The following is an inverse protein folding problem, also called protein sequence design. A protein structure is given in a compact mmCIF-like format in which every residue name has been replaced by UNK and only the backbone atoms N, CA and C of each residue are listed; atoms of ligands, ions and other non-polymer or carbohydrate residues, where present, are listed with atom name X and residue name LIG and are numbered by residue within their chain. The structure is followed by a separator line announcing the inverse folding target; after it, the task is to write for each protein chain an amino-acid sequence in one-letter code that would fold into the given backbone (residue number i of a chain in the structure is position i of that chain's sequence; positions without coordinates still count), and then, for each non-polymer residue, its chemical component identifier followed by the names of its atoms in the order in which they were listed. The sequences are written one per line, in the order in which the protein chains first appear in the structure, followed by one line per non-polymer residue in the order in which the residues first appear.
data_IF_256834658950
#
_entry.id   IF_256834658950
#
_cell.length_a   1.000
_cell.length_b   1.000
_cell.length_c   1.000
_cell.angle_alpha   90.00
_cell.angle_beta   90.00
_cell.angle_gamma   90.00
#
_symmetry.space_group_name_H-M   'P 1'
#
loop_
_entity.id
_entity.type
_entity.pdbx_description
1 polymer ?
#
# COMPACT_ATOMS: atom_id res chain seq x y z
N UNK A 1 13.27 7.38 28.78
CA UNK A 1 11.23 8.07 29.21
C UNK A 1 10.43 7.65 27.66
N UNK A 2 9.50 6.79 28.27
CA UNK A 2 8.68 6.41 27.51
C UNK A 2 7.92 7.25 26.72
N UNK A 3 7.26 8.66 27.09
CA UNK A 3 7.12 9.56 26.34
C UNK A 3 8.04 9.98 25.54
N UNK A 4 8.78 9.98 25.00
CA UNK A 4 10.14 10.21 23.97
C UNK A 4 9.79 9.38 22.72
N UNK A 5 9.41 8.01 23.58
CA UNK A 5 9.51 6.50 22.60
C UNK A 5 7.90 6.19 21.96
N UNK A 6 7.68 7.46 21.82
CA UNK A 6 6.46 7.62 20.93
C UNK A 6 5.23 6.40 21.65
N UNK A 7 5.27 6.02 22.27
CA UNK A 7 3.87 4.89 23.51
C UNK A 7 2.52 5.85 23.49
N UNK A 8 1.66 5.43 23.20
CA UNK A 8 0.60 5.45 23.23
C UNK A 8 0.37 5.78 25.06
N UNK A 9 -1.11 6.34 25.61
CA UNK A 9 -0.92 6.50 27.58
C UNK A 9 -1.36 5.39 27.38
N UNK A 10 -2.06 4.59 26.57
CA UNK A 10 -2.59 3.16 27.11
C UNK A 10 -1.37 2.08 27.30
N UNK A 11 -0.26 2.94 26.14
CA UNK A 11 0.91 1.44 26.09
C UNK A 11 1.54 1.57 27.49
N UNK A 12 1.76 3.20 27.48
CA UNK A 12 2.41 3.39 29.39
C UNK A 12 1.80 2.89 30.21
N UNK A 13 0.63 2.64 29.95
CA UNK A 13 -0.27 2.86 31.57
C UNK A 13 -0.10 0.91 31.76
N UNK A 14 -0.33 0.44 30.11
CA UNK A 14 0.38 -0.93 30.61
C UNK A 14 1.83 -1.51 30.71
N UNK A 15 2.72 -0.76 30.57
CA UNK A 15 4.01 -1.00 30.66
C UNK A 15 4.57 -0.39 32.44
N UNK A 16 4.05 0.11 32.86
CA UNK A 16 4.11 0.62 33.64
C UNK A 16 3.06 0.21 34.82
N UNK A 17 1.95 -0.73 34.50
CA UNK A 17 1.04 -1.19 35.58
C UNK A 17 0.41 -0.08 36.31
N UNK A 18 0.01 0.59 35.59
CA UNK A 18 -0.92 1.87 36.09
C UNK A 18 -2.20 1.98 35.06
N UNK A 19 -2.91 2.85 35.52
CA UNK A 19 -4.29 3.41 34.92
C UNK A 19 -3.99 4.39 33.65
N UNK A 20 -4.59 4.12 32.66
CA UNK A 20 -4.61 5.30 31.47
C UNK A 20 -4.35 7.03 32.33
N UNK A 21 -5.74 7.07 33.22
CA UNK A 21 -5.81 8.17 33.84
C UNK A 21 -4.52 8.67 34.95
N UNK A 22 -3.84 7.56 35.39
CA UNK A 22 -3.25 8.08 36.53
C UNK A 22 -1.73 8.45 35.02
N UNK A 23 -1.46 7.67 34.01
CA UNK A 23 -0.44 8.66 33.23
C UNK A 23 -0.79 9.97 32.50
N UNK A 24 -2.09 9.90 32.65
CA UNK A 24 -2.49 11.75 31.73
C UNK A 24 -2.28 12.29 33.12
N UNK A 25 -2.44 12.10 34.42
CA UNK A 25 -2.32 13.23 35.83
C UNK A 25 -0.88 13.52 35.90
N UNK A 26 -0.30 12.76 35.46
CA UNK A 26 1.07 12.42 35.69
C UNK A 26 2.14 13.94 34.21
N UNK A 27 1.72 13.24 32.98
CA UNK A 27 2.09 13.87 32.07
C UNK A 27 1.47 15.86 32.15
N UNK A 28 0.29 15.78 32.78
CA UNK A 28 -0.72 17.23 33.02
C UNK A 28 0.72 17.52 33.74
N UNK A 29 0.63 17.45 34.99
CA UNK A 29 1.90 17.53 35.89
C UNK A 29 3.48 18.18 35.95
N UNK A 30 3.71 17.40 35.14
CA UNK A 30 5.14 17.64 34.31
C UNK A 30 5.13 18.45 32.78
N UNK A 31 3.71 18.70 32.62
CA UNK A 31 3.35 19.44 31.29
C UNK A 31 3.94 18.92 30.01
N UNK A 32 4.32 17.30 30.20
CA UNK A 32 4.56 16.40 28.99
C UNK A 32 3.66 16.24 27.92
N UNK A 33 3.62 15.61 26.53
CA UNK A 33 2.31 15.20 26.09
C UNK A 33 3.76 14.51 25.67
N UNK A 34 2.34 13.24 24.86
CA UNK A 34 3.21 12.47 23.84
C UNK A 34 3.37 12.68 22.25
N UNK A 35 4.24 12.14 21.52
CA UNK A 35 3.97 12.80 20.14
C UNK A 35 3.17 13.03 19.27
N UNK A 36 1.99 12.32 19.87
CA UNK A 36 0.75 11.94 19.08
C UNK A 36 -0.05 13.15 19.32
N UNK A 37 -0.15 13.09 20.63
CA UNK A 37 -1.14 14.47 21.17
C UNK A 37 -0.76 15.74 20.67
N UNK A 38 0.84 15.73 20.61
CA UNK A 38 1.47 16.97 19.82
C UNK A 38 0.97 17.51 18.54
N UNK A 39 0.94 16.15 17.65
CA UNK A 39 0.75 15.87 16.40
C UNK A 39 -0.22 16.92 16.00
N UNK A 40 -1.43 15.84 16.87
CA UNK A 40 -2.60 16.60 16.51
C UNK A 40 -3.18 17.74 16.87
N UNK A 41 -2.40 18.26 18.26
CA UNK A 41 -2.42 19.65 18.32
C UNK A 41 -2.24 20.76 17.22
N UNK A 42 -1.31 20.35 16.65
CA UNK A 42 -0.69 21.11 15.46
C UNK A 42 -2.08 21.28 14.33
N UNK A 43 -3.53 20.50 14.23
CA UNK A 43 -3.97 20.84 13.52
C UNK A 43 -5.62 21.08 13.73
N UNK A 44 -5.61 20.94 15.32
CA UNK A 44 -6.39 21.22 15.88
C UNK A 44 -7.53 22.03 15.57
N UNK A 45 -7.09 23.70 15.30
CA UNK A 45 -7.98 24.58 14.82
C UNK A 45 -8.09 24.07 13.33
N UNK A 46 -7.83 23.91 12.54
CA UNK A 46 -8.04 23.74 11.03
C UNK A 46 -9.06 22.68 10.78
N UNK A 47 -8.79 21.63 12.17
CA UNK A 47 -9.95 20.45 12.33
C UNK A 47 -11.36 21.19 12.90
N UNK A 48 -11.44 22.22 13.74
CA UNK A 48 -12.64 22.81 14.62
C UNK A 48 -13.08 24.06 13.60
N UNK A 49 -12.62 24.54 12.58
CA UNK A 49 -13.01 25.39 11.67
C UNK A 49 -13.56 24.28 10.32
N UNK A 50 -13.28 23.08 10.52
CA UNK A 50 -14.18 22.18 9.24
C UNK A 50 -13.24 22.75 8.07
N UNK A 51 -11.41 23.49 8.13
CA UNK A 51 -10.90 24.14 7.06
C UNK A 51 -10.67 22.59 5.87
N UNK A 52 -10.20 22.80 4.55
CA UNK A 52 -9.91 22.10 4.04
C UNK A 52 -8.73 21.49 3.40
N UNK A 53 -7.65 22.24 4.17
CA UNK A 53 -6.37 21.72 4.21
C UNK A 53 -5.75 23.21 5.45
N UNK A 54 -4.43 22.54 5.74
CA UNK A 54 -3.95 23.36 6.10
C UNK A 54 -1.97 23.23 6.35
N UNK A 55 -1.44 24.07 6.64
CA UNK A 55 -0.04 23.88 6.80
C UNK A 55 0.69 23.70 8.15
N UNK A 56 1.21 22.29 8.25
CA UNK A 56 1.57 22.01 9.37
C UNK A 56 2.89 21.03 9.47
N UNK A 57 3.17 20.48 10.10
CA UNK A 57 4.76 19.44 10.03
C UNK A 57 4.39 18.00 10.12
N UNK A 58 4.38 18.09 8.69
CA UNK A 58 4.78 15.71 8.58
C UNK A 58 5.95 15.11 9.14
N UNK A 59 5.68 13.98 10.09
CA UNK A 59 6.95 14.02 10.20
C UNK A 59 7.96 12.88 9.60
N UNK A 60 7.24 12.37 8.36
CA UNK A 60 7.59 11.55 7.07
C UNK A 60 8.43 13.11 5.86
N UNK A 61 7.76 13.84 5.97
CA UNK A 61 8.03 14.80 4.75
C UNK A 61 8.45 16.37 4.57
N UNK A 62 8.16 16.96 6.13
CA UNK A 62 9.05 18.40 6.73
C UNK A 62 8.06 18.85 7.27
N UNK A 63 8.57 19.70 8.07
CA UNK A 63 8.14 21.06 9.71
C UNK A 63 6.91 21.86 8.71
N UNK A 64 7.51 21.77 7.60
CA UNK A 64 5.70 22.97 6.60
C UNK A 64 5.59 22.48 5.49
N UNK A 65 4.50 21.27 5.19
CA UNK A 65 3.64 21.07 4.45
C UNK A 65 2.35 20.93 4.40
N UNK A 66 1.77 21.19 3.12
CA UNK A 66 0.42 21.18 2.83
C UNK A 66 -0.52 20.04 3.76
N UNK A 67 -1.28 19.65 4.30
CA UNK A 67 -1.74 19.18 4.81
C UNK A 67 -3.40 18.94 4.41
N UNK A 68 -3.73 18.21 4.25
CA UNK A 68 -5.09 18.03 3.36
C UNK A 68 -6.23 17.31 4.17
N UNK A 69 -7.76 17.89 4.31
CA UNK A 69 -8.35 16.63 5.42
C UNK A 69 -8.94 15.64 4.86
N UNK A 70 -9.34 14.80 5.34
CA UNK A 70 -10.41 13.40 4.94
C UNK A 70 -11.34 13.40 5.59
N UNK A 71 -11.99 12.19 4.34
CA UNK A 71 -12.99 11.99 4.82
C UNK A 71 -13.47 11.41 6.05
N UNK A 72 -12.65 10.92 6.93
CA UNK A 72 -13.16 10.25 8.18
C UNK A 72 -12.09 10.83 8.83
N UNK A 73 -12.26 12.23 9.16
CA UNK A 73 -11.22 13.01 10.03
C UNK A 73 -10.05 13.39 9.97
N UNK A 74 -9.79 14.44 10.41
CA UNK A 74 -8.14 14.39 10.79
C UNK A 74 -7.26 14.95 9.07
N UNK A 75 -6.35 15.10 9.27
CA UNK A 75 -5.33 15.50 8.12
C UNK A 75 -3.97 14.90 7.64
N UNK A 76 -3.67 15.18 6.26
CA UNK A 76 -2.99 14.59 5.90
C UNK A 76 -2.29 14.92 5.07
N UNK A 77 -0.88 14.74 4.74
CA UNK A 77 -0.27 15.58 3.82
C UNK A 77 -0.56 14.42 2.34
N UNK A 78 -0.33 15.55 1.41
CA UNK A 78 -0.12 15.19 -0.08
C UNK A 78 0.69 13.72 -0.37
N UNK A 79 1.71 14.10 -0.24
CA UNK A 79 3.17 13.21 -0.27
C UNK A 79 2.73 11.52 0.37
N UNK A 80 2.61 11.49 1.81
CA UNK A 80 2.33 10.68 2.68
C UNK A 80 0.85 10.33 1.63
N UNK A 81 0.00 10.22 1.08
CA UNK A 81 -1.14 9.83 0.34
C UNK A 81 -0.75 8.92 -0.61
N UNK A 82 0.06 9.74 -1.66
CA UNK A 82 1.21 8.88 -2.92
C UNK A 82 1.64 8.02 -2.37
N UNK A 83 2.22 8.18 -1.20
CA UNK A 83 3.36 7.07 -0.82
C UNK A 83 2.54 5.63 -0.26
N UNK A 84 1.47 6.18 0.46
CA UNK A 84 0.29 5.07 1.11
C UNK A 84 0.05 3.85 -0.41
N UNK A 85 -0.45 4.78 -1.41
CA UNK A 85 -0.78 4.28 -2.39
C UNK A 85 0.45 3.68 -3.10
N UNK A 86 1.50 4.11 -3.28
CA UNK A 86 2.75 3.32 -4.04
C UNK A 86 3.18 1.96 -2.89
N UNK A 87 3.49 1.95 -1.67
CA UNK A 87 3.26 0.74 -1.05
C UNK A 87 2.28 -0.08 -1.05
N UNK A 88 1.12 0.37 -0.96
CA UNK A 88 -0.21 -0.80 -1.45
C UNK A 88 -0.32 -1.78 -3.23
N UNK A 89 0.26 -0.34 -3.70
CA UNK A 89 0.59 -1.27 -4.81
C UNK A 89 1.70 -1.73 -4.99
N UNK A 90 2.74 -1.82 -4.33
CA UNK A 90 4.04 -2.72 -4.28
C UNK A 90 3.25 -3.74 -3.04
N UNK A 91 2.82 -4.00 -2.45
CA UNK A 91 2.28 -5.23 -1.67
C UNK A 91 1.41 -5.75 -2.55
N UNK A 92 0.52 -5.68 -3.22
CA UNK A 92 -0.70 -5.79 -4.32
C UNK A 92 0.12 -6.70 -5.18
N UNK A 93 1.16 -6.11 -6.16
CA UNK A 93 1.92 -6.69 -7.05
C UNK A 93 2.84 -8.03 -6.34
N UNK A 94 3.50 -8.06 -5.46
CA UNK A 94 4.06 -8.68 -4.75
C UNK A 94 3.08 -10.24 -4.21
N UNK A 95 2.05 -10.17 -3.82
CA UNK A 95 1.03 -10.36 -3.46
C UNK A 95 0.44 -11.95 -5.18
N UNK A 96 0.19 -11.05 -6.07
CA UNK A 96 -0.13 -11.45 -7.14
C UNK A 96 1.27 -12.65 -8.04
N UNK A 97 2.10 -11.36 -8.52
CA UNK A 97 3.26 -12.44 -8.38
C UNK A 97 3.90 -13.64 -8.02
N UNK A 98 3.54 -13.53 -6.38
CA UNK A 98 3.87 -15.05 -5.47
C UNK A 98 2.28 -16.03 -5.68
N UNK A 99 1.73 -15.60 -6.01
CA UNK A 99 -0.13 -16.21 -6.36
C UNK A 99 -0.15 -16.67 -8.37
N UNK A 100 0.67 -16.05 -9.17
CA UNK A 100 1.32 -16.33 -10.23
C UNK A 100 2.64 -17.28 -10.49
N UNK A 101 2.91 -17.54 -9.25
CA UNK A 101 4.34 -18.56 -9.62
C UNK A 101 5.66 -18.58 -9.23
N UNK A 102 5.69 -16.68 -9.22
CA UNK A 102 6.66 -15.71 -8.41
C UNK A 102 8.13 -16.19 -9.53
N UNK A 103 8.12 -16.60 -11.22
CA UNK A 103 8.62 -16.95 -12.11
C UNK A 103 8.41 -16.25 -13.37
N UNK A 104 9.82 -15.93 -14.40
CA UNK A 104 8.82 -16.03 -16.37
C UNK A 104 8.67 -17.35 -16.55
N UNK A 105 7.35 -17.89 -17.28
CA UNK A 105 6.96 -18.97 -17.91
C UNK A 105 7.84 -19.05 -18.95
N UNK A 106 8.75 -18.27 -19.43
CA UNK A 106 9.23 -18.11 -20.85
C UNK A 106 10.65 -18.57 -20.33
N UNK A 107 11.56 -18.64 -19.40
CA UNK A 107 12.88 -18.41 -19.15
C UNK A 107 13.49 -18.58 -17.93
N UNK A 108 12.30 -19.24 -17.11
CA UNK A 108 12.24 -19.47 -15.31
C UNK A 108 12.99 -17.98 -14.52
N UNK A 109 13.61 -16.91 -15.11
CA UNK A 109 14.40 -16.13 -14.10
C UNK A 109 12.63 -15.74 -12.86
N UNK A 110 13.45 -15.97 -11.92
CA UNK A 110 12.79 -15.64 -10.38
C UNK A 110 13.57 -14.57 -9.43
N UNK A 111 14.90 -13.84 -9.75
CA UNK A 111 15.84 -13.22 -8.74
C UNK A 111 15.51 -12.04 -8.39
N UNK A 112 14.09 -11.36 -9.34
CA UNK A 112 13.56 -9.96 -9.43
C UNK A 112 12.15 -10.41 -9.45
N UNK A 113 11.47 -9.54 -8.72
CA UNK A 113 10.05 -9.38 -8.73
C UNK A 113 9.18 -8.12 -9.53
N UNK A 114 10.63 -7.64 -9.49
CA UNK A 114 10.79 -5.78 -9.87
C UNK A 114 10.72 -5.78 -11.40
N UNK A 115 11.44 -7.10 -12.13
CA UNK A 115 11.88 -7.50 -13.11
C UNK A 115 10.68 -7.95 -14.00
N UNK A 116 9.39 -8.47 -13.11
CA UNK A 116 8.40 -9.47 -13.09
C UNK A 116 7.46 -8.42 -13.69
N UNK A 117 6.44 -9.03 -14.92
CA UNK A 117 5.45 -8.31 -15.58
C UNK A 117 4.26 -9.38 -15.96
N UNK A 118 2.95 -8.86 -15.66
CA UNK A 118 1.74 -9.39 -16.02
C UNK A 118 2.01 -9.13 -17.34
N UNK A 119 1.65 -9.89 -18.37
CA UNK A 119 1.84 -10.31 -19.81
C UNK A 119 0.21 -10.86 -20.29
N UNK A 120 -0.90 -10.03 -20.71
CA UNK A 120 -2.01 -10.42 -21.63
C UNK A 120 -1.88 -11.71 -22.49
N UNK A 121 -2.25 -12.73 -22.38
CA UNK A 121 -2.89 -13.45 -23.29
C UNK A 121 -3.06 -13.03 -24.86
N UNK A 122 -4.25 -12.34 -23.98
CA UNK A 122 -5.42 -12.00 -25.33
C UNK A 122 -5.50 -10.55 -25.12
N UNK A 123 -5.01 -9.70 -25.88
CA UNK A 123 -4.53 -8.07 -25.59
C UNK A 123 -6.34 -7.68 -25.78
N UNK A 124 -7.62 -8.29 -26.19
CA UNK A 124 -9.09 -7.98 -25.65
C UNK A 124 -9.91 -8.11 -24.46
N UNK A 125 -8.93 -9.15 -23.98
CA UNK A 125 -9.77 -9.57 -22.63
C UNK A 125 -9.22 -8.24 -21.61
N UNK A 126 -8.15 -7.41 -21.88
CA UNK A 126 -7.78 -6.39 -21.10
C UNK A 126 -8.91 -5.21 -20.63
N UNK A 127 -9.05 -5.69 -19.52
CA UNK A 127 -10.18 -4.48 -18.84
C UNK A 127 -9.61 -3.13 -18.83
N UNK A 128 -9.64 -2.32 -19.63
CA UNK A 128 -9.68 -0.65 -20.23
C UNK A 128 -10.14 0.11 -18.80
N UNK A 129 -11.04 -0.28 -17.82
CA UNK A 129 -11.16 -0.15 -16.74
C UNK A 129 -10.47 -0.07 -15.38
N UNK A 130 -9.66 -0.49 -15.62
CA UNK A 130 -8.78 -0.88 -14.38
C UNK A 130 -7.85 0.83 -13.86
N UNK A 131 -7.98 1.23 -14.94
CA UNK A 131 -6.97 2.76 -14.70
C UNK A 131 -7.49 3.83 -13.98
N UNK A 132 -8.82 3.83 -14.31
CA UNK A 132 -9.98 5.28 -14.00
C UNK A 132 -10.42 4.65 -12.56
N UNK A 133 -10.90 3.73 -12.46
CA UNK A 133 -11.18 2.96 -11.23
C UNK A 133 -10.80 2.61 -9.71
N UNK A 134 -9.28 2.89 -9.70
CA UNK A 134 -8.44 2.86 -8.59
C UNK A 134 -8.70 1.40 -8.40
N UNK A 135 -7.27 0.54 -8.90
CA UNK A 135 -6.68 -0.76 -8.63
C UNK A 135 -6.24 -1.19 -6.77
N UNK A 136 -6.86 0.41 -6.30
CA UNK A 136 -6.11 0.44 -4.85
C UNK A 136 -7.43 -0.01 -4.51
N UNK A 137 -8.59 -0.28 -4.52
CA UNK A 137 -9.85 -0.91 -3.54
C UNK A 137 -9.82 -2.23 -3.55
N UNK A 138 -9.73 -3.15 -4.35
CA UNK A 138 -10.24 -4.57 -4.08
C UNK A 138 -9.12 -5.35 -5.11
N UNK A 139 -8.17 -6.14 -3.71
CA UNK A 139 -6.77 -7.14 -4.31
C UNK A 139 -7.70 -8.12 -5.13
N UNK A 140 -9.22 -8.67 -4.66
CA UNK A 140 -10.06 -9.43 -6.09
C UNK A 140 -9.64 -8.94 -6.96
N UNK A 141 -10.61 -7.93 -7.53
CA UNK A 141 -10.41 -7.27 -9.00
C UNK A 141 -8.85 -7.51 -9.72
N UNK A 142 -7.82 -7.31 -8.95
CA UNK A 142 -6.55 -7.43 -9.03
C UNK A 142 -5.85 -8.71 -9.18
N UNK A 143 -6.34 -9.80 -8.17
CA UNK A 143 -6.34 -11.01 -9.12
C UNK A 143 -7.22 -11.30 -10.32
N UNK A 144 -8.52 -11.08 -10.46
CA UNK A 144 -9.25 -11.62 -11.45
C UNK A 144 -8.59 -11.45 -12.85
N UNK A 145 -7.98 -9.95 -13.25
CA UNK A 145 -7.13 -9.58 -13.71
C UNK A 145 -5.54 -10.58 -14.00
N UNK A 146 -4.73 -10.68 -13.09
CA UNK A 146 -3.60 -11.57 -13.16
C UNK A 146 -4.16 -12.47 -13.49
N UNK A 147 -5.28 -13.68 -12.96
CA UNK A 147 -5.70 -14.56 -14.00
C UNK A 147 -5.39 -14.95 -15.44
N UNK A 148 -5.69 -13.80 -16.00
CA UNK A 148 -5.54 -13.94 -17.52
C UNK A 148 -4.22 -13.78 -18.22
N UNK A 149 -3.55 -13.14 -17.52
CA UNK A 149 -1.95 -13.16 -17.55
C UNK A 149 -1.32 -14.21 -17.15
N UNK A 150 0.05 -13.99 -17.78
CA UNK A 150 1.17 -15.05 -17.95
C UNK A 150 2.28 -13.90 -17.49
N UNK A 151 3.05 -14.39 -16.65
CA UNK A 151 4.58 -14.01 -16.09
C UNK A 151 5.77 -14.38 -16.91
N UNK A 152 5.78 -12.70 -16.98
CA UNK A 152 6.94 -12.93 -17.50
C UNK A 152 8.42 -11.69 -17.34
N UNK A 153 9.65 -12.02 -17.59
CA UNK A 153 10.96 -11.08 -17.57
C UNK A 153 10.68 -9.79 -18.28
N UNK A 154 11.04 -8.94 -17.94
CA UNK A 154 11.28 -7.62 -18.57
C UNK A 154 11.86 -8.07 -20.42
N UNK A 155 12.74 -8.81 -20.26
CA UNK A 155 13.49 -9.56 -21.93
C UNK A 155 12.10 -10.09 -22.02
N UNK A 156 11.90 -11.09 -21.91
CA UNK A 156 10.78 -11.73 -22.36
C UNK A 156 9.40 -11.36 -22.74
N UNK A 157 9.12 -10.40 -22.17
CA UNK A 157 7.56 -9.64 -22.01
C UNK A 157 8.31 -8.56 -23.56
N UNK A 158 9.84 -8.13 -23.34
CA UNK A 158 9.86 -7.20 -24.56
C UNK A 158 9.99 -8.26 -26.18
N UNK A 159 9.97 -9.37 -25.79
CA UNK A 159 10.51 -10.18 -26.82
C UNK A 159 9.01 -10.53 -27.60
N UNK A 160 8.07 -10.80 -26.80
CA UNK A 160 6.48 -11.31 -26.89
C UNK A 160 6.00 -9.99 -27.56
N UNK A 161 5.96 -8.89 -26.83
CA UNK A 161 5.72 -7.45 -27.64
C UNK A 161 5.87 -7.32 -29.21
N UNK A 162 7.13 -7.70 -29.28
CA UNK A 162 7.97 -7.74 -30.68
C UNK A 162 7.90 -8.55 -31.33
N UNK A 163 7.34 -9.35 -31.27
CA UNK A 163 7.03 -10.91 -31.84
C UNK A 163 7.98 -11.70 -32.50
N UNK A 164 9.57 -11.32 -31.21
CA UNK A 164 9.95 -11.97 -31.69
C UNK A 164 9.98 -13.39 -30.98
N UNK A 165 9.33 -13.35 -29.73
CA UNK A 165 9.14 -14.99 -29.01
C UNK A 165 7.52 -14.99 -28.92
N UNK A 166 7.60 -16.09 -29.40
CA UNK A 166 5.93 -16.79 -29.20
C UNK A 166 5.38 -17.30 -27.95
N UNK A 167 4.51 -17.11 -27.29
CA UNK A 167 4.31 -17.55 -26.13
C UNK A 167 3.65 -19.34 -26.11
N UNK A 168 3.65 -19.78 -27.52
CA UNK A 168 2.88 -20.79 -27.87
C UNK A 168 1.17 -21.21 -27.22
N UNK A 169 1.17 -22.38 -27.08
CA UNK A 169 0.09 -23.06 -26.03
C UNK A 169 0.03 -22.60 -24.80
N UNK A 170 0.64 -21.89 -23.95
CA UNK A 170 1.10 -21.29 -22.56
C UNK A 170 -0.48 -21.11 -22.07
N UNK A 171 -1.04 -21.95 -21.08
CA UNK A 171 -2.03 -21.85 -20.45
C UNK A 171 -2.10 -20.39 -19.53
N UNK A 172 -3.22 -19.65 -19.00
CA UNK A 172 -3.13 -18.40 -18.58
C UNK A 172 -2.59 -19.02 -16.63
N UNK A 173 -2.20 -17.98 -16.43
CA UNK A 173 -2.62 -18.82 -14.50
C UNK A 173 -3.86 -19.29 -14.01
N UNK A 174 -5.14 -18.27 -14.63
CA UNK A 174 -6.37 -19.24 -14.10
C UNK A 174 -6.59 -20.95 -14.69
N UNK A 175 -5.74 -21.27 -16.16
CA UNK A 175 -5.92 -22.45 -16.67
C UNK A 175 -4.48 -23.44 -15.55
N UNK A 176 -4.25 -22.64 -15.24
CA UNK A 176 -2.64 -23.48 -14.53
C UNK A 176 -3.47 -24.17 -13.43
N UNK A 177 -4.38 -22.54 -12.15
CA UNK A 177 -4.67 -22.88 -10.78
C UNK A 177 -5.95 -24.04 -11.21
N UNK A 178 -6.68 -23.56 -12.50
CA UNK A 178 -7.51 -24.91 -12.60
C UNK A 178 -7.58 -26.53 -12.61
N UNK A 179 -6.35 -26.57 -13.23
CA UNK A 179 -5.77 -27.82 -13.85
C UNK A 179 -5.25 -28.67 -12.29
N UNK A 180 -4.78 -27.58 -11.80
CA UNK A 180 -4.11 -28.03 -10.47
C UNK A 180 -4.41 -28.73 -9.18
N UNK A 181 -6.24 -28.00 -9.06
CA UNK A 181 -7.32 -28.88 -8.36
C UNK A 181 -8.53 -29.44 -9.00
N UNK A 182 -7.98 -30.24 -8.90
CA UNK A 182 -9.09 -31.31 -9.63
C UNK A 182 -10.56 -31.94 -8.19
N UNK A 183 -10.55 -30.98 -7.51
CA UNK A 183 -11.91 -31.40 -6.18
C UNK A 183 -11.55 -32.34 -5.15
#
# INVERSE_FOLDING_TARGET
MLVTSGCSIVAMASELGVSAPTVRHWLRRYGLQTERSARLAKTKAARATGASSVRAACPVHGPDVELIARAGGGFRCLRCRSDAVVARRRRVKEILLREAGGACVACGYARSSAALHFHHLDPETKSFSIAHGGVSRSIARARDEAAKCVLLCANCHAEVESGIRQLGSMRSHRQVVEAADPG
#
